data_IF_699806688156
#
_entry.id   IF_699806688156
#
_cell.length_a   1.000
_cell.length_b   1.000
_cell.length_c   1.000
_cell.angle_alpha   90.00
_cell.angle_beta   90.00
_cell.angle_gamma   90.00
#
_symmetry.space_group_name_H-M   'P 1'
#
loop_
_entity.id
_entity.type
_entity.pdbx_description
1 polymer ?
#
# COMPACT_ATOMS: atom_id res chain seq x y z
N UNK A 1 67.26 16.25 17.78
CA UNK A 1 65.56 16.92 17.19
C UNK A 1 65.23 16.13 16.58
N UNK A 2 63.94 15.22 17.17
CA UNK A 2 63.26 13.91 16.49
C UNK A 2 61.63 14.69 15.69
N UNK A 3 62.03 14.32 14.18
CA UNK A 3 60.90 15.36 13.23
C UNK A 3 59.51 14.29 13.58
N UNK A 4 58.64 14.50 14.14
CA UNK A 4 57.47 13.32 14.14
C UNK A 4 56.71 13.54 12.86
N UNK A 5 56.36 12.75 11.90
CA UNK A 5 55.57 13.01 10.74
C UNK A 5 54.53 12.25 11.23
N UNK A 6 53.38 13.83 11.13
CA UNK A 6 51.96 13.10 11.28
C UNK A 6 51.19 12.39 10.18
N UNK A 7 50.81 11.76 9.93
CA UNK A 7 50.12 10.65 9.09
C UNK A 7 48.69 11.04 9.22
N UNK A 8 48.25 11.92 8.00
CA UNK A 8 46.93 12.29 8.37
C UNK A 8 46.02 11.12 7.46
N UNK A 9 45.41 9.81 8.05
CA UNK A 9 44.92 9.29 7.48
C UNK A 9 43.48 9.89 7.30
N UNK A 10 42.98 10.05 5.46
CA UNK A 10 41.74 10.64 5.39
C UNK A 10 41.10 9.10 5.09
N UNK A 11 40.60 8.95 6.32
CA UNK A 11 39.05 8.07 5.76
C UNK A 11 37.79 8.97 5.10
N UNK A 12 38.22 8.21 3.56
CA UNK A 12 37.27 8.48 2.86
C UNK A 12 36.10 7.90 3.21
N UNK A 13 34.91 8.25 3.79
CA UNK A 13 33.95 7.24 4.44
C UNK A 13 32.88 7.56 2.68
N UNK A 14 33.04 6.58 1.79
CA UNK A 14 32.22 6.20 0.21
C UNK A 14 31.05 6.09 0.87
N UNK A 15 30.21 7.54 1.18
CA UNK A 15 28.49 7.17 1.42
C UNK A 15 28.02 6.78 -0.15
N UNK A 16 27.80 5.34 -0.29
CA UNK A 16 27.23 4.59 -1.69
C UNK A 16 25.52 5.69 -1.12
N UNK A 17 25.63 6.64 -1.78
CA UNK A 17 24.30 6.94 -1.91
C UNK A 17 23.49 6.54 -3.27
N UNK A 18 22.65 5.23 -2.94
CA UNK A 18 21.59 4.55 -3.85
C UNK A 18 20.77 5.51 -4.11
N UNK A 19 21.12 6.25 -5.09
CA UNK A 19 20.32 7.29 -6.04
C UNK A 19 18.88 6.43 -6.52
N UNK A 20 18.08 5.93 -5.37
CA UNK A 20 16.73 5.26 -5.86
C UNK A 20 16.15 6.90 -7.02
N UNK A 21 16.25 5.98 -8.01
CA UNK A 21 15.32 7.03 -9.09
C UNK A 21 13.71 7.97 -8.81
N UNK A 22 13.73 8.49 -7.70
CA UNK A 22 12.11 8.98 -6.87
C UNK A 22 11.38 8.69 -8.44
N UNK A 23 10.31 7.69 -8.41
CA UNK A 23 9.12 8.23 -9.34
C UNK A 23 8.16 8.95 -9.40
N UNK A 24 7.71 9.78 -9.97
CA UNK A 24 6.35 10.53 -9.73
C UNK A 24 5.68 10.09 -9.08
N UNK A 25 5.44 8.82 -8.98
CA UNK A 25 4.65 8.55 -8.31
C UNK A 25 4.49 8.37 -6.67
N UNK A 26 5.90 8.48 -6.24
CA UNK A 26 6.52 8.41 -5.08
C UNK A 26 5.67 9.64 -4.09
N UNK A 27 5.38 10.92 -4.68
CA UNK A 27 4.66 12.07 -4.18
C UNK A 27 3.88 11.73 -3.10
N UNK A 28 2.83 10.31 -3.43
CA UNK A 28 1.57 10.25 -2.44
C UNK A 28 2.46 9.36 -1.44
N UNK A 29 3.55 8.78 -1.06
CA UNK A 29 4.14 8.43 -0.51
C UNK A 29 4.94 9.25 0.60
N UNK A 30 5.48 10.53 0.39
CA UNK A 30 6.87 11.27 0.30
C UNK A 30 6.19 11.76 1.91
N UNK A 31 5.46 12.21 1.79
CA UNK A 31 4.56 12.93 3.06
C UNK A 31 4.29 11.58 4.24
N UNK A 32 4.36 11.69 5.31
CA UNK A 32 3.74 10.63 5.96
C UNK A 32 2.08 10.64 6.90
N UNK A 33 1.99 12.16 7.14
CA UNK A 33 0.73 12.50 7.71
C UNK A 33 -0.24 12.62 7.33
N UNK A 34 -1.41 11.40 7.79
CA UNK A 34 -2.56 11.17 7.25
C UNK A 34 -3.12 12.16 6.51
N UNK A 35 -3.87 12.05 5.39
CA UNK A 35 -4.13 12.94 4.09
C UNK A 35 -5.72 12.59 4.20
N UNK A 36 -6.35 13.78 4.63
CA UNK A 36 -7.63 14.31 4.53
C UNK A 36 -8.37 13.55 3.07
N UNK A 37 -9.29 13.12 3.37
CA UNK A 37 -9.94 12.33 1.99
C UNK A 37 -11.69 12.22 1.93
N UNK A 38 -12.28 12.95 0.98
CA UNK A 38 -13.83 12.23 1.07
C UNK A 38 -14.37 11.46 -0.31
N UNK A 39 -15.06 10.57 0.14
CA UNK A 39 -15.58 9.55 -0.56
C UNK A 39 -17.60 9.32 -0.75
N UNK A 40 -17.71 9.04 -1.38
CA UNK A 40 -19.18 8.81 -1.64
C UNK A 40 -19.52 7.97 -2.50
N UNK A 41 -19.91 6.86 -1.69
CA UNK A 41 -20.44 5.38 -2.60
C UNK A 41 -21.38 4.55 -2.01
N UNK A 42 -22.49 3.55 -2.70
CA UNK A 42 -22.82 2.99 -1.95
C UNK A 42 -22.36 0.94 -1.57
N UNK A 43 -21.53 1.00 -0.15
CA UNK A 43 -21.38 -0.24 -0.25
C UNK A 43 -21.73 -1.29 -0.58
N UNK A 44 -23.70 -1.55 -0.66
CA UNK A 44 -24.35 -2.35 -1.53
C UNK A 44 -23.52 -2.56 -2.53
N UNK A 45 -23.37 -1.66 -3.43
CA UNK A 45 -23.27 -1.29 -4.97
C UNK A 45 -21.84 -2.30 -5.20
N UNK A 46 -20.81 -0.69 -4.63
CA UNK A 46 -19.73 -1.76 -4.44
C UNK A 46 -19.40 -3.38 -4.48
N UNK A 47 -19.73 -3.87 -3.17
CA UNK A 47 -19.81 -5.29 -3.22
C UNK A 47 -20.74 -6.08 -4.13
N UNK A 48 -21.74 -5.85 -4.60
CA UNK A 48 -22.64 -6.39 -5.35
C UNK A 48 -22.23 -6.45 -7.05
N UNK A 49 -22.17 -4.45 -7.47
CA UNK A 49 -21.96 -4.51 -8.87
C UNK A 49 -20.29 -4.62 -9.48
N UNK A 50 -19.77 -4.97 -8.65
CA UNK A 50 -18.20 -4.66 -9.25
C UNK A 50 -17.93 -6.09 -8.98
N UNK A 51 -16.34 -6.33 -9.91
CA UNK A 51 -15.72 -7.51 -9.95
C UNK A 51 -14.45 -7.16 -10.52
N UNK A 52 -13.47 -8.30 -11.16
CA UNK A 52 -12.54 -7.86 -11.79
C UNK A 52 -12.85 -7.27 -12.97
N UNK A 53 -13.36 -6.95 -13.76
CA UNK A 53 -13.47 -6.23 -14.91
C UNK A 53 -14.64 -5.27 -14.46
N UNK A 54 -15.25 -5.20 -13.69
CA UNK A 54 -16.76 -4.06 -13.62
C UNK A 54 -16.09 -3.39 -12.29
N UNK A 55 -16.24 -1.76 -12.51
CA UNK A 55 -15.76 -0.50 -11.49
C UNK A 55 -17.25 0.24 -11.27
N UNK A 56 -17.30 0.85 -10.03
CA UNK A 56 -18.56 2.04 -9.81
C UNK A 56 -17.46 3.62 -9.72
N UNK A 57 -18.08 4.09 -10.66
CA UNK A 57 -17.64 5.44 -10.64
C UNK A 57 -17.90 6.44 -9.36
N UNK A 58 -16.99 7.23 -9.01
CA UNK A 58 -17.37 8.48 -7.90
C UNK A 58 -16.24 8.81 -8.15
N UNK A 59 -16.14 10.32 -7.07
CA UNK A 59 -15.30 11.24 -7.18
C UNK A 59 -14.43 10.67 -5.53
N UNK A 60 -12.85 11.40 -6.08
CA UNK A 60 -12.36 11.40 -4.71
C UNK A 60 -11.74 12.73 -4.47
N UNK A 61 -12.19 13.49 -3.42
CA UNK A 61 -11.56 14.73 -3.10
C UNK A 61 -10.62 14.24 -2.25
N UNK A 62 -9.64 15.12 -2.18
CA UNK A 62 -8.44 14.93 -0.82
C UNK A 62 -7.48 16.23 -0.64
N UNK A 63 -7.78 16.30 0.47
CA UNK A 63 -6.59 17.66 0.70
C UNK A 63 -5.02 17.86 0.09
N UNK A 64 -4.70 18.70 -0.09
CA UNK A 64 -3.01 18.73 -0.67
C UNK A 64 -2.35 20.44 -0.52
N UNK A 65 -1.64 20.40 0.60
CA UNK A 65 -0.84 21.67 0.75
C UNK A 65 -2.44 22.86 1.15
N UNK A 66 -2.98 22.47 2.07
CA UNK A 66 -4.55 23.10 2.47
C UNK A 66 -5.52 23.64 1.28
N UNK A 67 -5.12 22.66 0.54
CA UNK A 67 -6.30 23.02 -0.78
C UNK A 67 -7.05 21.47 -1.04
N UNK A 68 -8.45 21.67 -1.43
CA UNK A 68 -9.03 20.40 -1.64
C UNK A 68 -9.20 20.23 -3.28
N UNK A 69 -8.61 19.33 -3.31
CA UNK A 69 -8.51 19.16 -4.67
C UNK A 69 -9.70 17.73 -4.93
N UNK A 70 -10.25 17.36 -6.43
CA UNK A 70 -10.72 16.08 -6.85
C UNK A 70 -10.37 15.57 -8.03
N UNK A 71 -10.52 14.52 -7.89
CA UNK A 71 -10.40 13.41 -9.08
C UNK A 71 -11.67 12.50 -9.48
N UNK A 72 -12.07 11.90 -10.25
CA UNK A 72 -12.30 11.30 -10.91
C UNK A 72 -12.15 9.68 -10.46
N UNK A 73 -12.56 8.92 -10.05
CA UNK A 73 -12.01 7.36 -10.04
C UNK A 73 -13.13 6.13 -9.88
N UNK A 74 -12.42 5.16 -10.73
CA UNK A 74 -13.22 4.16 -10.40
C UNK A 74 -12.99 2.96 -9.52
N UNK A 75 -14.02 2.34 -8.49
CA UNK A 75 -13.94 1.49 -7.26
C UNK A 75 -14.18 0.51 -7.67
N UNK A 76 -13.82 -0.39 -7.17
CA UNK A 76 -14.29 -2.30 -6.99
C UNK A 76 -13.55 -2.54 -5.50
N UNK A 77 -14.74 -3.47 -4.78
CA UNK A 77 -14.28 -4.27 -3.87
C UNK A 77 -13.35 -5.34 -4.32
N UNK A 78 -12.37 -5.84 -3.19
CA UNK A 78 -11.43 -6.42 -3.29
C UNK A 78 -11.64 -7.67 -2.19
N UNK A 79 -10.44 -8.57 -2.38
CA UNK A 79 -10.50 -9.76 -1.44
C UNK A 79 -11.33 -10.74 -1.17
N UNK A 80 -11.42 -12.15 -0.73
CA UNK A 80 -13.02 -12.80 -0.73
C UNK A 80 -13.39 -12.54 0.16
N UNK A 81 -13.00 -12.90 1.57
CA UNK A 81 -13.15 -13.26 2.97
C UNK A 81 -14.06 -11.75 2.96
N UNK A 82 -13.40 -10.77 3.25
CA UNK A 82 -13.66 -9.05 3.99
C UNK A 82 -14.33 -8.80 2.88
N UNK A 83 -14.67 -8.85 1.75
CA UNK A 83 -15.56 -8.63 0.67
C UNK A 83 -16.80 -8.86 1.16
N UNK A 84 -17.13 -10.51 1.44
CA UNK A 84 -18.09 -10.80 1.86
C UNK A 84 -18.89 -10.16 3.10
N UNK A 85 -18.04 -10.34 4.30
CA UNK A 85 -18.49 -10.14 5.52
C UNK A 85 -18.28 -8.97 6.41
N UNK A 86 -16.98 -7.84 5.73
CA UNK A 86 -17.34 -6.46 6.25
C UNK A 86 -18.04 -5.53 5.39
N UNK A 87 -18.67 -4.82 6.83
CA UNK A 87 -19.46 -3.28 6.05
C UNK A 87 -18.73 -3.10 5.40
N UNK A 88 -17.25 -2.04 5.13
CA UNK A 88 -16.11 -1.32 4.74
C UNK A 88 -15.41 -2.92 4.20
N UNK A 89 -15.86 -2.89 2.34
CA UNK A 89 -14.72 -3.71 1.69
C UNK A 89 -13.15 -3.17 1.76
N UNK A 90 -12.62 -4.19 1.88
CA UNK A 90 -11.24 -3.38 0.97
C UNK A 90 -11.71 -3.43 -0.57
N UNK A 91 -11.19 -1.88 -1.13
CA UNK A 91 -11.27 -1.37 -2.17
C UNK A 91 -9.91 -1.29 -3.31
N UNK A 92 -10.42 -1.75 -4.21
CA UNK A 92 -9.09 -1.29 -5.66
C UNK A 92 -9.73 0.06 -6.01
N UNK A 93 -8.53 1.13 -6.48
CA UNK A 93 -9.03 2.37 -6.72
C UNK A 93 -8.37 2.50 -7.90
N UNK A 94 -9.15 2.55 -9.25
CA UNK A 94 -8.36 2.77 -10.21
C UNK A 94 -7.95 4.38 -11.11
N UNK A 95 -7.36 5.07 -11.32
CA UNK A 95 -7.19 6.58 -11.58
C UNK A 95 -6.56 6.31 -13.24
N UNK A 96 -7.43 7.59 -13.90
CA UNK A 96 -7.17 8.03 -15.25
C UNK A 96 -5.70 8.47 -15.23
N UNK A 97 -4.64 8.46 -15.75
CA UNK A 97 -3.14 8.86 -16.50
C UNK A 97 -3.61 10.78 -16.35
N UNK A 98 -4.32 11.04 -17.44
CA UNK A 98 -4.57 12.47 -17.46
C UNK A 98 -5.40 12.81 -16.10
N UNK A 99 -6.33 12.62 -15.36
CA UNK A 99 -6.80 13.12 -14.01
C UNK A 99 -5.98 12.95 -12.58
N UNK A 100 -4.91 11.75 -12.40
CA UNK A 100 -3.66 12.51 -11.53
C UNK A 100 -2.94 13.27 -12.05
N UNK A 101 -2.65 13.87 -13.33
CA UNK A 101 -1.85 14.64 -13.45
C UNK A 101 -1.71 15.99 -12.92
N UNK A 102 -0.40 16.64 -12.53
CA UNK A 102 -0.22 17.83 -11.70
C UNK A 102 -0.87 17.15 -10.36
N UNK A 103 -1.18 16.18 -9.55
CA UNK A 103 -1.69 16.18 -8.36
C UNK A 103 -0.84 15.12 -7.56
N UNK A 104 -1.09 14.75 -6.38
CA UNK A 104 -0.22 13.91 -5.34
C UNK A 104 -0.17 12.31 -5.51
N UNK A 105 -1.24 12.02 -6.71
CA UNK A 105 -1.76 11.44 -7.47
C UNK A 105 -1.08 11.02 -8.58
N UNK A 106 -0.51 11.95 -9.06
CA UNK A 106 0.48 11.70 -10.26
C UNK A 106 1.62 10.26 -10.40
N UNK A 107 1.35 9.36 -11.35
CA UNK A 107 1.81 8.09 -11.63
C UNK A 107 1.30 7.13 -11.03
N UNK A 108 0.04 7.15 -10.12
CA UNK A 108 -1.01 5.78 -9.51
C UNK A 108 -1.54 5.88 -10.25
N UNK A 109 -2.12 4.85 -11.16
CA UNK A 109 -3.17 4.74 -11.88
C UNK A 109 -3.89 3.62 -11.35
N UNK A 110 -3.58 3.01 -10.02
CA UNK A 110 -3.98 1.71 -9.26
C UNK A 110 -3.89 2.57 -8.23
N UNK A 111 -3.94 2.33 -7.28
CA UNK A 111 -4.27 2.00 -5.30
C UNK A 111 -5.25 0.79 -4.89
N UNK A 112 -4.99 0.68 -3.52
CA UNK A 112 -5.90 0.08 -2.75
C UNK A 112 -6.01 0.89 -1.65
N UNK A 113 -7.33 0.57 -0.55
CA UNK A 113 -7.47 1.44 0.23
C UNK A 113 -8.50 0.35 1.16
N UNK A 114 -7.67 0.65 1.87
CA UNK A 114 -7.83 -0.48 3.00
C UNK A 114 -8.83 0.43 3.91
N UNK A 115 -10.03 -0.21 4.68
CA UNK A 115 -11.16 0.29 5.66
C UNK A 115 -10.90 -0.71 6.75
N UNK A 116 -11.47 0.32 8.00
CA UNK A 116 -12.18 -0.83 9.11
C UNK A 116 -13.25 -1.40 8.56
N UNK A 117 -13.13 -2.94 8.74
CA UNK A 117 -14.41 -3.97 8.17
C UNK A 117 -15.73 -3.66 8.87
N UNK A 118 -16.11 -3.35 10.44
CA UNK A 118 -17.69 -2.96 11.30
C UNK A 118 -17.75 -1.47 11.03
N UNK A 119 -18.77 -0.96 11.51
CA UNK A 119 -19.01 0.07 11.65
C UNK A 119 -18.81 0.53 13.47
N UNK A 120 -18.89 -0.58 14.04
CA UNK A 120 -18.60 -0.30 15.68
C UNK A 120 -16.81 -0.12 15.39
N UNK A 121 -15.79 -0.52 14.20
CA UNK A 121 -14.73 -0.54 14.78
C UNK A 121 -14.44 0.60 13.46
N UNK A 122 -14.83 1.89 13.78
CA UNK A 122 -14.83 3.20 13.20
C UNK A 122 -13.70 3.27 13.67
N UNK A 123 -13.35 3.12 15.42
CA UNK A 123 -12.55 3.66 15.97
C UNK A 123 -11.42 3.04 16.68
N UNK A 124 -11.34 1.51 15.47
CA UNK A 124 -11.18 0.25 15.98
C UNK A 124 -8.98 0.68 15.73
N UNK A 125 -8.01 0.36 16.00
CA UNK A 125 -7.54 0.75 15.77
C UNK A 125 -6.29 -0.23 15.34
N UNK A 126 -6.92 -1.23 14.87
CA UNK A 126 -6.65 -2.52 14.26
C UNK A 126 -6.23 -2.27 12.62
N UNK A 127 -6.89 -1.24 11.43
CA UNK A 127 -6.54 -0.40 10.63
C UNK A 127 -5.09 0.02 10.71
N UNK A 128 -4.91 0.95 12.08
CA UNK A 128 -3.71 1.36 12.32
C UNK A 128 -2.17 0.75 12.38
N UNK A 129 -3.12 -0.50 13.15
CA UNK A 129 -1.58 -1.97 13.27
C UNK A 129 -1.30 -2.74 12.11
N UNK A 130 -2.31 -2.87 11.24
CA UNK A 130 -2.13 -3.16 9.99
C UNK A 130 -1.57 -2.42 9.31
N UNK A 131 -1.10 -1.00 9.41
CA UNK A 131 -0.59 0.15 8.48
C UNK A 131 1.00 0.21 9.04
N UNK A 132 0.62 0.44 10.47
CA UNK A 132 2.35 -0.06 11.33
C UNK A 132 3.30 -1.41 10.77
N UNK A 133 2.73 -2.61 10.80
CA UNK A 133 3.10 -3.68 10.24
C UNK A 133 3.56 -3.58 8.77
N UNK A 134 2.68 -2.87 7.68
CA UNK A 134 3.86 -2.11 7.15
C UNK A 134 5.36 -1.49 7.02
N UNK A 135 4.78 -0.27 7.75
CA UNK A 135 5.89 0.57 8.09
C UNK A 135 7.23 0.12 8.78
N UNK A 136 6.81 -1.18 9.59
CA UNK A 136 7.83 -1.82 10.26
C UNK A 136 8.74 -2.88 9.30
N UNK A 137 7.99 -3.15 8.28
CA UNK A 137 8.46 -3.78 7.15
C UNK A 137 9.54 -3.37 6.00
N UNK A 138 9.14 -2.03 6.46
CA UNK A 138 9.81 -1.42 5.02
C UNK A 138 10.96 -0.54 6.09
N UNK A 139 11.37 -0.99 7.49
CA UNK A 139 12.33 -0.85 7.82
C UNK A 139 13.13 -2.19 7.75
N UNK A 140 12.52 -3.12 7.44
CA UNK A 140 13.39 -4.61 7.64
C UNK A 140 13.78 -4.96 6.22
N UNK A 141 13.19 -4.40 5.20
CA UNK A 141 13.29 -5.66 3.76
C UNK A 141 13.37 -4.15 2.91
N UNK A 142 14.19 -3.41 1.94
CA UNK A 142 13.89 -2.97 0.74
C UNK A 142 12.71 -3.02 -0.18
N UNK A 143 12.49 -4.15 -0.04
CA UNK A 143 11.35 -4.69 -0.82
C UNK A 143 9.79 -4.93 0.06
N UNK A 144 9.58 -3.51 -0.19
CA UNK A 144 8.30 -3.50 0.50
C UNK A 144 7.12 -2.43 -0.22
N UNK A 145 5.84 -2.93 0.46
CA UNK A 145 4.62 -2.21 -0.56
C UNK A 145 4.95 -0.44 0.01
N UNK A 146 4.66 0.75 -0.90
CA UNK A 146 4.58 1.71 -0.10
C UNK A 146 2.99 2.01 0.33
N UNK A 147 3.15 2.61 1.17
CA UNK A 147 1.55 3.45 2.57
C UNK A 147 1.89 4.41 2.65
N UNK A 148 0.22 5.03 2.47
CA UNK A 148 -0.08 6.39 3.02
C UNK A 148 -1.45 5.87 3.76
N UNK A 149 -1.38 6.66 4.75
CA UNK A 149 -2.21 6.80 5.89
C UNK A 149 -3.38 7.96 5.52
N UNK A 150 -4.59 7.52 5.55
CA UNK A 150 -5.96 8.58 4.57
C UNK A 150 -6.75 8.55 6.35
N UNK A 151 -7.31 9.70 6.49
CA UNK A 151 -8.47 10.20 7.19
C UNK A 151 -10.08 9.90 6.13
N UNK A 152 -10.93 9.67 6.40
CA UNK A 152 -12.08 9.61 5.27
C UNK A 152 -12.88 9.62 5.50
N UNK A 153 -13.67 10.92 5.38
CA UNK A 153 -14.80 11.18 5.43
C UNK A 153 -15.92 10.68 4.30
N UNK A 154 -16.48 9.41 4.64
CA UNK A 154 -17.34 8.93 4.11
C UNK A 154 -18.86 8.78 3.78
N UNK A 155 -19.33 9.47 3.14
CA UNK A 155 -20.84 9.00 2.49
C UNK A 155 -21.09 8.16 2.06
N UNK A 156 -22.45 8.11 2.44
CA UNK A 156 -23.01 6.32 1.82
C UNK A 156 -24.17 6.84 1.78
N UNK A 157 -25.13 6.75 0.20
CA UNK A 157 -26.22 7.17 -0.04
C UNK A 157 -27.18 5.73 0.25
N UNK A 158 -28.15 6.04 0.96
CA UNK A 158 -28.87 5.60 1.12
C UNK A 158 -30.40 5.83 0.82
N UNK A 159 -31.31 5.63 -0.89
CA UNK A 159 -32.19 6.15 -1.18
C UNK A 159 -32.27 7.92 -0.97
N UNK A 160 -32.98 8.08 -0.27
CA UNK A 160 -33.24 9.86 -0.46
C UNK A 160 -32.57 10.34 0.92
N UNK A 161 -31.81 9.42 1.82
CA UNK A 161 -31.16 9.73 3.16
C UNK A 161 -29.47 9.54 2.76
N UNK A 162 -28.81 9.94 3.51
CA UNK A 162 -27.15 9.45 3.75
C UNK A 162 -26.78 9.48 5.14
N UNK A 163 -25.96 8.58 4.79
CA UNK A 163 -24.93 8.07 6.32
C UNK A 163 -23.38 8.70 6.04
N UNK A 164 -23.17 9.21 7.05
CA UNK A 164 -21.66 9.49 7.11
C UNK A 164 -21.18 8.92 8.30
N UNK A 165 -19.57 8.58 7.82
CA UNK A 165 -18.56 8.12 8.67
C UNK A 165 -17.24 8.65 8.68
N UNK A 166 -16.85 9.03 9.74
CA UNK A 166 -15.62 9.55 9.85
C UNK A 166 -14.27 7.91 9.74
N UNK A 167 -13.97 7.92 8.88
CA UNK A 167 -12.89 6.43 9.41
C UNK A 167 -11.30 6.75 8.83
N UNK A 168 -10.57 6.15 9.87
CA UNK A 168 -9.29 6.07 9.59
C UNK A 168 -8.89 4.60 8.55
N UNK A 169 -7.78 4.88 7.61
CA UNK A 169 -7.96 4.12 6.77
C UNK A 169 -6.34 3.78 6.03
N UNK A 170 -5.93 3.77 4.90
CA UNK A 170 -4.61 3.64 4.30
C UNK A 170 -4.62 3.58 3.23
N UNK A 171 -3.65 3.72 1.96
CA UNK A 171 -3.66 3.13 0.53
C UNK A 171 -2.02 2.26 0.71
N UNK A 172 -2.54 1.44 0.15
CA UNK A 172 -1.30 0.80 -0.61
C UNK A 172 -1.07 0.67 -1.73
N UNK A 173 0.52 0.72 -1.94
CA UNK A 173 0.45 0.62 -3.81
C UNK A 173 0.37 -0.64 -4.01
N UNK A 174 0.11 -0.52 -5.64
CA UNK A 174 -0.21 -1.74 -6.51
C UNK A 174 1.02 -2.24 -6.81
N UNK A 175 0.59 -3.66 -7.26
CA UNK A 175 1.09 -4.74 -7.31
C UNK A 175 1.88 -4.29 -8.74
N UNK A 176 1.75 -3.63 -9.67
CA UNK A 176 2.72 -3.21 -11.11
C UNK A 176 3.49 -2.06 -10.75
N UNK A 177 3.28 -1.31 -9.51
CA UNK A 177 4.41 -0.35 -9.09
C UNK A 177 5.14 -1.00 -8.72
N UNK A 178 5.07 -1.77 -7.46
CA UNK A 178 5.95 -2.35 -6.59
C UNK A 178 6.86 -3.17 -7.70
N UNK A 179 6.67 -3.76 -8.56
CA UNK A 179 7.50 -4.65 -9.44
C UNK A 179 8.04 -3.49 -10.76
N UNK A 180 7.48 -2.30 -10.94
CA UNK A 180 7.86 -1.65 -11.95
C UNK A 180 9.42 -1.00 -11.01
N UNK A 181 9.30 -0.79 -9.74
CA UNK A 181 10.55 0.11 -8.38
C UNK A 181 11.66 -1.08 -8.75
N UNK A 182 11.67 -2.38 -8.72
CA UNK A 182 12.56 -3.70 -8.97
C UNK A 182 12.76 -4.19 -10.31
N UNK A 183 12.08 -3.43 -11.49
CA UNK A 183 12.32 -3.85 -12.79
C UNK A 183 11.90 -5.64 -12.69
N UNK A 184 10.65 -5.78 -11.72
CA UNK A 184 10.36 -7.13 -11.73
C UNK A 184 9.05 -7.17 -12.39
N UNK A 185 7.97 -8.69 -11.73
CA UNK A 185 6.89 -8.88 -11.54
C UNK A 185 6.25 -9.23 -10.12
N UNK A 186 5.02 -9.20 -10.15
CA UNK A 186 4.53 -10.10 -9.30
C UNK A 186 3.92 -11.01 -9.45
N UNK A 187 4.51 -12.48 -9.14
CA UNK A 187 3.89 -13.76 -9.70
C UNK A 187 2.53 -14.17 -8.82
N UNK A 188 1.97 -14.52 -9.39
CA UNK A 188 0.28 -15.35 -8.63
C UNK A 188 0.40 -16.85 -8.74
N UNK A 189 1.60 -17.49 -9.43
CA UNK A 189 1.50 -18.95 -9.40
C UNK A 189 2.27 -19.21 -8.40
N UNK A 190 1.59 -20.70 -7.78
CA UNK A 190 2.36 -21.49 -7.04
C UNK A 190 4.26 -21.38 -6.99
N UNK A 191 5.31 -21.35 -6.10
CA UNK A 191 6.33 -21.34 -6.32
C UNK A 191 7.00 -21.80 -4.74
N UNK A 192 7.40 -23.61 -4.95
CA UNK A 192 8.18 -23.65 -4.13
C UNK A 192 9.04 -23.41 -3.23
N UNK A 193 9.10 -23.68 -1.46
CA UNK A 193 9.50 -22.65 -0.87
C UNK A 193 11.41 -22.46 -1.02
N UNK A 194 11.67 -23.59 -1.47
CA UNK A 194 13.63 -23.57 -2.05
C UNK A 194 13.70 -23.05 -3.25
N UNK A 195 12.94 -22.57 -3.66
CA UNK A 195 13.25 -21.82 -5.28
C UNK A 195 13.12 -20.05 -4.79
N UNK A 196 12.76 -19.59 -3.60
CA UNK A 196 12.53 -18.46 -3.40
C UNK A 196 14.32 -18.08 -2.83
N UNK A 197 14.55 -16.70 -2.58
CA UNK A 197 15.48 -16.42 -2.08
C UNK A 197 15.61 -16.37 -0.54
N UNK A 198 16.88 -16.54 -0.10
CA UNK A 198 16.67 -17.23 1.18
C UNK A 198 16.57 -15.78 2.31
N UNK A 199 17.62 -14.48 2.08
CA UNK A 199 17.00 -13.90 2.95
C UNK A 199 15.81 -13.66 2.92
N UNK A 200 15.38 -12.58 2.13
CA UNK A 200 13.99 -12.36 2.22
C UNK A 200 13.29 -13.24 2.33
N UNK A 201 13.04 -14.55 2.42
CA UNK A 201 11.94 -15.40 3.00
C UNK A 201 12.58 -15.37 4.46
N UNK A 202 13.42 -15.39 5.05
CA UNK A 202 13.97 -15.33 6.13
C UNK A 202 13.88 -14.43 6.91
N UNK A 203 13.52 -13.04 6.31
CA UNK A 203 13.16 -11.88 7.00
C UNK A 203 11.76 -11.58 6.91
N UNK A 204 10.81 -12.48 6.18
CA UNK A 204 9.43 -12.37 5.41
C UNK A 204 8.89 -13.18 6.56
N UNK A 205 9.67 -14.57 7.19
CA UNK A 205 9.14 -15.57 8.18
C UNK A 205 9.37 -14.92 9.59
N UNK A 206 10.41 -14.48 9.72
CA UNK A 206 10.76 -13.36 11.33
C UNK A 206 9.73 -12.39 11.31
N UNK A 207 9.34 -11.67 10.20
CA UNK A 207 8.48 -10.78 10.29
C UNK A 207 6.97 -11.45 10.80
N UNK A 208 6.52 -12.10 10.02
CA UNK A 208 4.79 -13.04 10.45
C UNK A 208 5.26 -13.14 11.79
N UNK A 209 6.40 -13.78 12.18
CA UNK A 209 6.47 -14.17 13.31
C UNK A 209 6.44 -13.24 14.67
N UNK A 210 6.84 -12.15 14.24
CA UNK A 210 6.80 -10.59 15.34
C UNK A 210 5.35 -10.11 15.51
N UNK A 211 4.52 -10.42 14.12
CA UNK A 211 3.50 -9.69 14.37
C UNK A 211 2.18 -10.47 14.78
N UNK A 212 2.45 -11.85 14.71
CA UNK A 212 1.83 -12.26 15.12
C UNK A 212 0.78 -13.05 14.13
N UNK A 213 0.75 -13.04 12.75
CA UNK A 213 0.39 -13.50 12.10
C UNK A 213 0.99 -15.37 11.80
N UNK A 214 0.11 -15.70 12.21
CA UNK A 214 0.11 -17.25 11.55
C UNK A 214 -1.22 -17.93 10.50
N UNK A 215 -1.45 -16.94 10.11
CA UNK A 215 -2.46 -17.28 8.68
C UNK A 215 -2.04 -16.70 7.60
N UNK A 216 -0.38 -17.28 7.17
CA UNK A 216 -0.19 -17.08 6.04
C UNK A 216 0.85 -18.15 4.94
N UNK A 217 0.57 -17.82 4.19
CA UNK A 217 1.34 -18.76 2.73
C UNK A 217 2.34 -18.03 1.87
N UNK A 218 3.64 -18.54 1.91
CA UNK A 218 4.44 -17.86 0.49
C UNK A 218 4.21 -18.81 -0.33
N UNK A 219 3.51 -19.84 -0.33
CA UNK A 219 4.04 -20.77 -1.63
C UNK A 219 2.83 -20.45 -2.17
N UNK A 220 1.51 -20.06 -1.99
CA UNK A 220 -0.11 -20.30 -1.90
C UNK A 220 -0.34 -18.57 -2.28
N UNK A 221 0.86 -17.86 -1.65
CA UNK A 221 0.42 -16.37 -1.68
C UNK A 221 -0.71 -16.03 -1.06
N UNK A 222 -0.92 -17.02 0.56
CA UNK A 222 -2.31 -16.08 1.55
C UNK A 222 -1.23 -15.45 2.42
N UNK A 223 -2.13 -14.00 2.46
CA UNK A 223 -1.59 -13.09 2.85
C UNK A 223 -0.12 -12.45 2.79
N UNK A 224 0.10 -12.49 1.74
CA UNK A 224 1.95 -12.31 0.96
C UNK A 224 1.52 -12.35 -0.20
N UNK A 225 2.71 -11.75 -1.03
CA UNK A 225 2.84 -11.60 -2.07
C UNK A 225 4.60 -12.11 -3.00
N UNK A 226 4.52 -12.75 -4.16
CA UNK A 226 5.73 -12.91 -4.60
C UNK A 226 6.63 -11.94 -5.79
N UNK A 227 7.43 -10.86 -5.22
CA UNK A 227 8.22 -10.40 -6.56
C UNK A 227 9.17 -11.29 -7.26
N UNK A 228 9.26 -11.38 -8.49
CA UNK A 228 10.44 -11.99 -9.06
C UNK A 228 10.99 -10.31 -9.77
N UNK A 229 12.41 -10.41 -9.24
CA UNK A 229 13.55 -8.93 -9.97
C UNK A 229 14.96 -10.44 -9.81
N UNK A 230 15.46 -10.19 -10.69
CA UNK A 230 16.90 -10.40 -10.86
C UNK A 230 16.94 -11.99 -10.53
N UNK A 231 15.82 -12.57 -11.27
CA UNK A 231 15.92 -13.98 -11.34
C UNK A 231 16.01 -14.89 -10.18
N UNK A 232 15.24 -14.11 -9.20
CA UNK A 232 15.10 -14.43 -7.41
C UNK A 232 13.34 -14.10 -7.56
N UNK A 233 13.09 -15.31 -7.04
CA UNK A 233 11.85 -14.92 -6.15
C UNK A 233 11.51 -14.13 -4.35
N UNK A 234 11.01 -13.32 -4.33
CA UNK A 234 10.98 -12.49 -3.45
C UNK A 234 9.76 -12.45 -2.23
N UNK A 235 9.34 -13.38 -1.58
CA UNK A 235 8.39 -13.08 -0.76
C UNK A 235 8.19 -11.44 0.00
N UNK A 236 6.85 -11.30 0.25
CA UNK A 236 6.83 -9.97 0.64
C UNK A 236 5.68 -10.13 1.72
N UNK A 237 5.24 -9.71 3.01
CA UNK A 237 3.89 -9.80 3.60
C UNK A 237 3.26 -8.71 3.28
N UNK A 238 1.67 -9.12 3.11
CA UNK A 238 0.69 -8.90 2.66
C UNK A 238 -0.91 -9.00 2.95
N UNK A 239 -1.62 -7.34 3.59
CA UNK A 239 -2.79 -7.98 4.08
C UNK A 239 -2.97 -8.61 5.39
#
# INVERSE_FOLDING_TARGET
MKNQVILFQFLFICSFVFGQNSLKSDLLYADQTPMEVKLNYSNKNVKKKTNDSTFIETDLSFMNEDKWGTIPVRLRARGNFRRAKCYFPPIKMKIKKSQSKNTVFTGNKSLKLVLPCRIENAKNDNILKEYIAYKIYELISPYHFKTRRVNVDFTEPKGKKSKSFALKGFLIEDDSRLAKRWEGRVVEQFIHPMAMQGITSTQHAFFQYLIGNTDFSVSFQHNGKLLYTNKEFLPLPYD
#
